data_IF_496158848837
#
_entry.id   IF_496158848837
#
_cell.length_a   1.000
_cell.length_b   1.000
_cell.length_c   1.000
_cell.angle_alpha   90.00
_cell.angle_beta   90.00
_cell.angle_gamma   90.00
#
_symmetry.space_group_name_H-M   'P 1'
#
loop_
_entity.id
_entity.type
_entity.pdbx_description
1 polymer ?
#
# COMPACT_ATOMS: atom_id res chain seq x y z
N UNK A 1 18.52 12.33 5.16
CA UNK A 1 17.03 11.89 4.32
C UNK A 1 15.63 12.88 5.17
N UNK A 2 15.01 13.93 4.60
CA UNK A 2 14.01 14.55 4.41
C UNK A 2 12.66 13.54 5.39
N UNK A 3 11.93 14.26 6.12
CA UNK A 3 10.62 13.58 6.89
C UNK A 3 9.55 12.85 5.88
N UNK A 4 9.47 13.43 4.92
CA UNK A 4 8.53 13.34 3.73
C UNK A 4 9.28 11.35 2.80
N UNK A 5 10.62 11.99 2.24
CA UNK A 5 11.29 10.81 1.80
C UNK A 5 11.40 9.94 2.62
N UNK A 6 11.35 9.98 4.20
CA UNK A 6 11.59 8.81 5.31
C UNK A 6 10.02 7.84 5.50
N UNK A 7 8.96 9.09 4.93
CA UNK A 7 7.35 8.40 5.17
C UNK A 7 7.38 7.19 3.57
N UNK A 8 7.87 7.90 2.39
CA UNK A 8 8.28 6.69 1.50
C UNK A 8 8.76 5.10 1.98
N UNK A 9 10.20 5.21 2.56
CA UNK A 9 10.91 4.62 2.60
C UNK A 9 9.84 3.42 3.70
N UNK A 10 9.23 3.87 4.70
CA UNK A 10 8.19 3.24 5.51
C UNK A 10 7.18 2.97 4.78
N UNK A 11 6.53 3.57 4.10
CA UNK A 11 5.85 2.49 2.66
C UNK A 11 6.21 1.69 2.68
N UNK A 12 7.28 1.53 1.98
CA UNK A 12 8.06 0.25 0.91
C UNK A 12 8.34 -0.72 2.38
N UNK A 13 9.23 -0.50 3.37
CA UNK A 13 9.06 -1.33 4.72
C UNK A 13 7.84 -2.03 4.83
N UNK A 14 6.77 -1.38 4.91
CA UNK A 14 5.11 -1.74 5.04
C UNK A 14 4.61 -3.00 3.95
N UNK A 15 4.92 -2.35 2.23
CA UNK A 15 4.80 -3.65 1.78
C UNK A 15 5.83 -4.48 1.87
N UNK A 16 6.92 -4.56 2.25
CA UNK A 16 7.89 -5.16 2.31
C UNK A 16 7.50 -6.47 3.32
N UNK A 17 6.78 -6.54 4.21
CA UNK A 17 6.50 -7.45 5.47
C UNK A 17 5.26 -7.71 4.83
N UNK A 18 4.92 -8.03 3.32
CA UNK A 18 3.99 -9.18 2.68
C UNK A 18 5.05 -10.32 2.37
N UNK A 19 6.19 -10.42 2.65
CA UNK A 19 7.27 -11.65 2.54
C UNK A 19 6.71 -11.89 3.52
N UNK A 20 7.03 -11.67 5.64
CA UNK A 20 6.89 -12.25 6.57
C UNK A 20 5.24 -12.74 6.24
N UNK A 21 4.12 -12.22 6.10
CA UNK A 21 2.64 -12.89 6.12
C UNK A 21 2.78 -13.95 4.87
N UNK A 22 3.49 -13.83 3.86
CA UNK A 22 3.39 -14.81 2.78
C UNK A 22 4.51 -15.72 3.04
N UNK A 23 4.79 -15.96 3.91
CA UNK A 23 6.57 -16.75 4.31
C UNK A 23 7.31 -16.84 3.59
N UNK A 24 7.45 -15.53 3.13
CA UNK A 24 8.67 -15.52 1.92
C UNK A 24 7.80 -16.33 0.54
N UNK A 25 6.76 -15.66 0.21
CA UNK A 25 5.75 -16.26 -0.92
C UNK A 25 5.52 -17.99 -0.86
N UNK A 26 5.69 -18.65 0.02
CA UNK A 26 5.67 -19.68 0.15
C UNK A 26 3.80 -20.19 1.09
N UNK A 27 3.65 -19.08 1.29
CA UNK A 27 2.58 -19.36 2.38
C UNK A 27 0.80 -19.47 1.43
N UNK A 28 0.25 -19.57 2.01
CA UNK A 28 -1.25 -19.72 0.82
C UNK A 28 -2.44 -18.65 1.54
N UNK A 29 -1.84 -17.47 1.57
CA UNK A 29 -2.89 -15.98 1.81
C UNK A 29 -3.30 -16.13 0.45
N UNK A 30 -3.09 -16.55 -0.82
CA UNK A 30 -4.05 -16.41 -1.91
C UNK A 30 -5.32 -17.41 -1.84
N UNK A 31 -5.57 -18.40 -0.86
CA UNK A 31 -6.55 -19.37 -0.87
C UNK A 31 -7.44 -18.37 -0.21
N UNK A 32 -7.28 -17.65 0.81
CA UNK A 32 -7.83 -17.36 1.68
C UNK A 32 -8.29 -15.75 0.91
N UNK A 33 -7.53 -14.99 0.07
CA UNK A 33 -8.18 -13.86 -0.83
C UNK A 33 -7.50 -13.83 -1.92
N UNK A 34 -7.63 -14.14 -3.33
CA UNK A 34 -7.05 -14.27 -4.28
C UNK A 34 -6.05 -13.47 -4.64
N UNK A 35 -6.48 -12.04 -4.26
CA UNK A 35 -5.58 -10.73 -4.29
C UNK A 35 -4.08 -11.11 -3.57
N UNK A 36 -4.19 -11.66 -2.69
CA UNK A 36 -2.46 -11.87 -2.04
C UNK A 36 -1.95 -13.42 -2.75
N UNK A 37 -2.59 -13.79 -4.60
CA UNK A 37 -1.53 -15.00 -4.61
C UNK A 37 -0.17 -14.39 -4.59
N UNK A 38 0.99 -15.67 -4.65
CA UNK A 38 2.05 -15.43 -5.27
C UNK A 38 2.42 -13.82 -5.98
N UNK A 39 1.55 -13.86 -7.18
CA UNK A 39 1.84 -13.03 -8.04
C UNK A 39 1.19 -11.67 -7.74
N UNK A 40 0.54 -11.76 -6.58
CA UNK A 40 -0.35 -10.40 -6.10
C UNK A 40 1.05 -10.16 -4.61
N UNK A 41 1.13 -11.07 -4.23
CA UNK A 41 2.50 -10.11 -3.44
C UNK A 41 3.54 -9.70 -4.03
N UNK A 42 4.43 -10.38 -5.14
CA UNK A 42 5.06 -9.58 -5.80
C UNK A 42 4.80 -8.76 -6.32
N UNK A 43 3.47 -8.06 -6.77
CA UNK A 43 2.57 -6.92 -7.10
C UNK A 43 2.93 -5.68 -6.00
N UNK A 44 2.48 -6.25 -4.66
CA UNK A 44 2.69 -5.38 -3.54
C UNK A 44 4.42 -4.78 -3.21
N UNK A 45 5.36 -6.25 -3.06
CA UNK A 45 6.47 -5.97 -3.51
C UNK A 45 7.29 -4.55 -4.58
N UNK A 46 6.46 -4.82 -5.71
CA UNK A 46 7.14 -4.04 -6.70
C UNK A 46 6.60 -2.15 -6.66
N UNK A 47 5.21 -2.30 -5.80
CA UNK A 47 4.84 -1.39 -5.26
C UNK A 47 5.50 -0.80 -3.96
N UNK A 48 5.77 -1.10 -3.26
CA UNK A 48 6.64 -1.13 -2.12
C UNK A 48 8.09 -0.19 -3.03
N UNK A 49 8.75 -0.82 -3.91
CA UNK A 49 9.92 -0.36 -4.77
C UNK A 49 9.62 0.54 -5.55
N UNK A 50 8.53 0.62 -6.31
CA UNK A 50 7.97 2.42 -7.09
C UNK A 50 8.00 3.33 -5.70
N UNK A 51 7.47 3.19 -4.45
CA UNK A 51 7.64 3.93 -3.50
C UNK A 51 8.88 4.14 -3.25
N UNK A 52 9.89 3.29 -2.78
CA UNK A 52 11.57 3.73 -2.40
C UNK A 52 11.80 4.66 -3.99
N UNK A 53 11.67 4.18 -4.76
CA UNK A 53 12.10 4.95 -6.22
C UNK A 53 12.02 6.61 -5.93
N UNK A 54 10.60 6.72 -5.70
CA UNK A 54 9.89 8.25 -6.01
C UNK A 54 10.84 8.99 -4.53
N UNK A 55 11.09 8.59 -3.45
CA UNK A 55 11.42 9.11 -2.37
C UNK A 55 12.26 10.18 -2.53
N UNK A 56 13.03 9.89 -3.28
CA UNK A 56 14.31 11.66 -2.99
C UNK A 56 13.79 12.17 -4.80
N UNK A 57 12.92 12.16 -5.20
CA UNK A 57 12.60 13.21 -6.55
C UNK A 57 10.54 13.43 -6.30
N UNK A 58 10.40 13.02 -5.15
CA UNK A 58 8.62 13.33 -5.21
C UNK A 58 8.10 14.84 -5.51
N UNK A 59 8.79 15.78 -5.57
CA UNK A 59 8.62 17.38 -5.27
C UNK A 59 8.24 17.19 -6.85
N UNK A 60 8.93 16.41 -7.94
CA UNK A 60 9.37 17.05 -9.45
C UNK A 60 8.09 15.95 -10.23
N UNK A 61 7.77 15.15 -8.90
CA UNK A 61 6.71 14.21 -9.99
C UNK A 61 5.21 14.21 -8.98
N UNK A 62 5.13 14.96 -8.87
CA UNK A 62 3.70 14.68 -7.75
C UNK A 62 2.58 13.92 -8.14
N UNK A 63 2.46 14.05 -9.30
CA UNK A 63 1.30 13.02 -9.89
C UNK A 63 1.82 11.63 -9.57
N UNK A 64 2.42 11.18 -9.49
CA UNK A 64 3.44 9.43 -9.12
C UNK A 64 2.71 9.29 -7.87
N UNK A 65 3.02 10.44 -6.78
CA UNK A 65 2.21 10.19 -5.82
C UNK A 65 0.97 9.96 -5.55
N UNK A 66 0.07 10.85 -6.25
CA UNK A 66 -1.31 10.41 -6.53
C UNK A 66 -1.44 9.27 -6.84
N UNK A 67 -0.80 8.61 -8.21
CA UNK A 67 -1.45 7.06 -8.39
C UNK A 67 -0.95 6.22 -6.75
N UNK A 68 0.26 6.65 -6.35
CA UNK A 68 0.51 5.59 -5.27
C UNK A 68 -0.74 5.52 -3.66
N UNK A 69 -1.48 7.17 -3.81
CA UNK A 69 -2.06 6.97 -3.39
C UNK A 69 -3.64 6.12 -3.71
N UNK A 70 -3.78 6.33 -5.09
CA UNK A 70 -5.04 5.60 -5.48
C UNK A 70 -4.87 3.96 -5.64
N UNK A 71 -3.48 3.59 -5.74
CA UNK A 71 -3.36 2.13 -5.02
C UNK A 71 -3.67 2.30 -3.66
N UNK A 72 -2.87 2.71 -2.73
CA UNK A 72 -3.15 2.63 -1.18
C UNK A 72 -4.76 2.44 -1.10
N UNK A 73 -5.65 3.48 -1.57
CA UNK A 73 -6.95 3.11 -1.94
C UNK A 73 -7.60 1.77 -2.58
N UNK A 74 -6.81 1.41 -3.34
CA UNK A 74 -7.78 0.28 -4.03
C UNK A 74 -7.48 -0.81 -2.84
N UNK A 75 -5.92 -1.10 -2.33
CA UNK A 75 -6.49 -1.71 -1.25
C UNK A 75 -6.77 -1.95 -0.06
N UNK A 76 -6.90 -0.68 0.71
CA UNK A 76 -7.83 -0.22 1.80
C UNK A 76 -9.15 -0.75 1.31
N UNK A 77 -10.03 -0.23 0.56
CA UNK A 77 -11.15 -0.46 0.31
C UNK A 77 -11.69 -2.08 -0.28
N UNK A 78 -10.78 -3.02 -0.79
CA UNK A 78 -11.09 -4.06 -0.79
C UNK A 78 -10.50 -4.34 0.14
N UNK A 79 -9.60 -4.16 1.07
CA UNK A 79 -9.72 -4.67 2.38
C UNK A 79 -10.85 -4.70 3.59
N UNK A 80 -11.74 -3.56 3.27
CA UNK A 80 -12.96 -2.88 3.72
C UNK A 80 -14.00 -4.17 3.45
N UNK A 81 -14.14 -4.35 2.00
CA UNK A 81 -15.07 -5.20 1.55
C UNK A 81 -15.02 -6.57 2.15
N UNK A 82 -13.37 -6.70 2.24
CA UNK A 82 -13.43 -8.03 2.26
C UNK A 82 -14.00 -8.33 3.69
N UNK A 83 -13.56 -7.16 4.87
CA UNK A 83 -13.72 -7.70 6.45
C UNK A 83 -15.20 -7.38 6.31
N UNK A 84 -16.09 -6.65 5.58
CA UNK A 84 -17.51 -7.18 5.42
C UNK A 84 -17.94 -8.43 5.23
N UNK A 85 -17.71 -9.31 4.37
CA UNK A 85 -18.26 -10.44 3.70
C UNK A 85 -17.17 -11.34 4.50
N UNK A 86 -16.22 -11.85 4.83
CA UNK A 86 -15.71 -12.84 5.45
C UNK A 86 -15.20 -12.37 7.23
N UNK A 87 -15.43 -10.96 7.49
CA UNK A 87 -14.58 -10.60 8.80
C UNK A 87 -14.98 -11.67 10.26
N UNK A 88 -16.38 -12.30 10.35
CA UNK A 88 -16.41 -13.40 10.85
C UNK A 88 -15.58 -14.45 10.97
N UNK A 89 -14.78 -14.52 9.80
CA UNK A 89 -14.34 -15.99 9.82
C UNK A 89 -12.99 -15.62 10.57
N UNK A 90 -12.20 -14.21 10.96
CA UNK A 90 -11.33 -14.04 11.11
C UNK A 90 -10.77 -14.82 12.40
N UNK A 91 -11.64 -15.65 13.18
CA UNK A 91 -11.35 -16.18 14.72
C UNK A 91 -10.49 -17.36 13.83
N UNK A 92 -11.27 -18.20 13.00
CA UNK A 92 -10.59 -19.23 12.56
C UNK A 92 -9.42 -19.10 11.81
N UNK A 93 -9.43 -18.40 10.88
CA UNK A 93 -8.25 -17.91 10.29
C UNK A 93 -6.83 -17.78 10.98
N UNK A 94 -7.44 -17.04 12.09
CA UNK A 94 -5.84 -17.12 13.44
C UNK A 94 -6.19 -17.86 13.69
N UNK A 95 -6.77 -19.28 14.24
CA UNK A 95 -7.01 -20.05 14.92
C UNK A 95 -6.02 -20.80 13.89
N UNK A 96 -6.02 -20.76 12.47
CA UNK A 96 -5.25 -21.91 11.67
C UNK A 96 -3.83 -21.05 11.10
N UNK A 97 -4.14 -20.18 10.94
CA UNK A 97 -2.46 -19.30 10.58
C UNK A 97 -2.57 -17.91 11.37
N UNK A 98 -2.16 -18.02 12.24
CA UNK A 98 -1.88 -16.54 13.34
C UNK A 98 -1.15 -15.45 12.81
N UNK A 99 -0.49 -15.59 11.84
CA UNK A 99 0.30 -14.43 10.85
C UNK A 99 -1.07 -14.27 9.82
N UNK A 100 -1.56 -14.83 9.30
CA UNK A 100 -2.40 -14.91 8.06
C UNK A 100 -3.51 -13.69 8.75
N UNK A 101 -4.12 -14.32 9.95
CA UNK A 101 -5.26 -13.91 10.46
C UNK A 101 -4.66 -12.58 11.21
N UNK A 102 -3.21 -11.97 11.85
CA UNK A 102 -3.05 -11.08 11.88
C UNK A 102 -3.27 -10.19 10.61
N UNK A 103 -2.26 -10.23 9.60
CA UNK A 103 -2.28 -9.63 8.04
C UNK A 103 -3.81 -9.09 7.70
N UNK A 104 -4.82 -10.12 8.00
CA UNK A 104 -6.41 -10.23 6.90
C UNK A 104 -7.20 -9.17 8.37
N UNK A 105 -6.68 -8.69 9.27
CA UNK A 105 -7.15 -8.21 10.87
C UNK A 105 -6.64 -6.72 10.33
N UNK A 106 -5.51 -6.87 9.85
CA UNK A 106 -5.36 -5.08 9.88
C UNK A 106 -4.57 -4.48 8.72
N UNK A 107 -4.14 -5.15 8.04
CA UNK A 107 -3.82 -4.84 6.43
C UNK A 107 -4.33 -3.10 6.14
N UNK A 108 -5.12 -3.23 5.42
CA UNK A 108 -5.83 -2.21 4.85
C UNK A 108 -5.89 -1.20 6.25
N UNK A 109 -5.52 -1.30 7.08
CA UNK A 109 -5.69 0.00 7.79
C UNK A 109 -4.53 0.48 7.88
N UNK A 110 -3.39 0.18 7.32
CA UNK A 110 -1.76 0.43 6.83
C UNK A 110 -2.16 1.36 5.49
N UNK A 111 -2.75 0.77 4.85
CA UNK A 111 -2.89 1.14 3.37
C UNK A 111 -3.44 2.78 3.49
N UNK A 112 -4.69 2.63 3.96
CA UNK A 112 -5.51 3.72 4.35
C UNK A 112 -4.22 4.88 4.89
N UNK A 113 -3.97 4.87 5.45
CA UNK A 113 -2.84 5.61 6.11
C UNK A 113 -2.18 5.97 4.94
N UNK A 114 -1.13 5.22 4.47
CA UNK A 114 -0.20 5.44 3.22
C UNK A 114 -1.52 6.12 1.93
N UNK A 115 -2.27 5.92 1.95
CA UNK A 115 -3.49 6.80 0.86
C UNK A 115 -3.04 8.00 1.74
N UNK A 116 -3.52 8.78 2.80
CA UNK A 116 -3.68 9.94 2.95
C UNK A 116 -1.86 10.83 2.92
N UNK A 117 -1.29 10.08 3.41
CA UNK A 117 0.38 10.16 3.19
C UNK A 117 0.57 10.48 2.10
N UNK A 118 0.56 9.76 0.63
CA UNK A 118 0.78 9.88 -0.78
C UNK A 118 -0.43 11.12 -0.65
N UNK A 119 -1.78 11.19 -1.12
CA UNK A 119 -2.43 12.26 -1.14
C UNK A 119 -1.98 13.59 -1.09
N UNK A 120 -1.51 13.88 0.15
CA UNK A 120 -0.99 14.95 0.82
C UNK A 120 0.24 15.57 0.50
N UNK A 121 0.93 14.74 0.12
CA UNK A 121 2.14 14.64 -1.06
C UNK A 121 2.21 15.33 -2.12
N UNK A 122 1.23 14.27 -3.08
CA UNK A 122 0.62 14.96 -4.34
C UNK A 122 -0.26 16.40 -4.17
N UNK A 123 -0.88 16.64 -3.34
CA UNK A 123 -1.71 18.15 -2.90
C UNK A 123 -0.36 19.26 -2.71
N UNK A 124 0.59 18.47 -1.98
CA UNK A 124 1.31 19.50 -1.38
C UNK A 124 1.97 20.60 -2.57
N UNK A 125 3.07 19.50 -3.52
CA UNK A 125 3.91 19.49 -4.34
C UNK A 125 3.30 19.69 -5.70
N UNK A 126 1.58 20.34 -5.83
CA UNK A 126 0.95 20.47 -7.19
C UNK A 126 1.95 21.43 -7.59
N UNK A 127 2.08 21.69 -9.14
CA UNK A 127 2.69 22.81 -9.28
C UNK A 127 1.42 23.32 -10.04
N UNK A 128 1.22 24.83 -9.40
CA UNK A 128 0.42 25.28 -10.46
C UNK A 128 0.43 25.45 -11.76
N UNK A 129 -0.69 25.35 -12.52
CA UNK A 129 -0.47 25.54 -14.55
C UNK A 129 0.23 26.82 -14.27
N UNK A 130 1.08 26.63 -15.19
CA UNK A 130 2.00 27.83 -15.74
C UNK A 130 0.87 28.12 -16.35
N UNK A 131 0.25 29.21 -15.72
CA UNK A 131 -0.60 30.23 -16.99
C UNK A 131 0.08 30.76 -17.88
N UNK A 132 0.09 30.41 -19.22
CA UNK A 132 0.86 30.94 -20.52
C UNK A 132 -0.17 32.11 -20.63
N UNK A 133 1.21 32.70 -20.23
CA UNK A 133 1.63 34.14 -20.47
C UNK A 133 2.29 34.79 -21.10
N UNK A 134 2.09 34.44 -23.03
CA UNK A 134 2.66 35.33 -24.03
C UNK A 134 2.09 35.41 -25.33
N UNK A 135 1.26 36.29 -24.91
CA UNK A 135 1.77 37.49 -25.44
C UNK A 135 2.04 37.34 -27.03
#
# INVERSE_FOLDING_TARGET
MNRVALGFVLAMAYNSSILIFSKGLSGNLGAIDPLFSPNGCIGVLLWGLAYLALARSYADAPAVALVFALEKLFYGCHWLLWLKDHGGQLAEIRAADPLAGFFYSTYGSGDLVFMVFFGWVAWQHRHPKQANTSS
#
